data_IF_639077303539
#
_entry.id   IF_639077303539
#
_cell.length_a   1.000
_cell.length_b   1.000
_cell.length_c   1.000
_cell.angle_alpha   90.00
_cell.angle_beta   90.00
_cell.angle_gamma   90.00
#
_symmetry.space_group_name_H-M   'P 1'
#
loop_
_entity.id
_entity.type
_entity.pdbx_description
1 polymer ?
#
# COMPACT_ATOMS: atom_id res chain seq x y z
N UNK A 1 -1.57 2.92 3.95
CA UNK A 1 -0.95 2.11 5.97
C UNK A 1 -0.70 0.66 5.35
N UNK A 2 -1.30 -0.44 5.72
CA UNK A 2 -1.02 -1.84 5.36
C UNK A 2 -0.12 -2.33 3.67
N UNK A 3 -0.81 -1.42 3.05
CA UNK A 3 -0.14 -1.81 1.55
C UNK A 3 1.64 -1.30 1.56
N UNK A 4 1.67 -0.24 2.17
CA UNK A 4 2.70 0.90 2.31
C UNK A 4 3.74 -0.22 3.12
N UNK A 5 3.54 -0.50 4.54
CA UNK A 5 4.23 -0.92 5.71
C UNK A 5 4.57 -2.56 4.88
N UNK A 6 3.95 -3.27 4.56
CA UNK A 6 4.24 -4.53 3.40
C UNK A 6 5.25 -4.13 2.30
N UNK A 7 5.14 -3.35 1.71
CA UNK A 7 6.03 -2.69 0.66
C UNK A 7 7.77 -2.66 0.86
N UNK A 8 7.61 -1.30 2.18
CA UNK A 8 8.92 -1.95 3.15
C UNK A 8 9.33 -2.90 3.27
N UNK A 9 8.75 -3.91 3.96
CA UNK A 9 9.17 -5.48 3.96
C UNK A 9 9.44 -5.88 3.10
N UNK A 10 8.84 -6.09 1.75
CA UNK A 10 9.14 -6.72 0.49
C UNK A 10 10.76 -6.63 0.00
N UNK A 11 10.74 -4.93 0.11
CA UNK A 11 12.03 -4.45 -0.21
C UNK A 11 12.83 -4.70 0.31
N UNK A 12 13.11 -4.84 1.83
CA UNK A 12 13.83 -5.24 2.84
C UNK A 12 14.60 -6.66 2.48
N UNK A 13 12.84 -7.71 2.21
CA UNK A 13 13.38 -9.07 2.36
C UNK A 13 14.15 -9.20 0.47
N UNK A 14 13.90 -8.82 -0.40
CA UNK A 14 14.31 -8.58 -1.99
C UNK A 14 15.87 -7.69 -1.53
N UNK A 15 16.41 -6.98 -0.74
CA UNK A 15 17.44 -6.64 -0.64
C UNK A 15 18.44 -7.28 0.37
N UNK A 16 18.16 -8.10 1.06
CA UNK A 16 18.62 -9.25 1.81
C UNK A 16 18.72 -8.67 3.13
N UNK A 17 17.47 -7.86 3.71
CA UNK A 17 16.94 -7.79 5.10
C UNK A 17 15.79 -8.68 5.16
N UNK A 18 15.81 -8.09 6.61
CA UNK A 18 14.55 -9.00 7.45
C UNK A 18 13.90 -7.80 7.82
N UNK A 19 12.40 -8.51 7.86
CA UNK A 19 11.38 -7.68 8.92
C UNK A 19 10.68 -8.35 10.04
N UNK A 20 11.38 -7.02 11.36
CA UNK A 20 11.39 -8.18 12.93
C UNK A 20 9.42 -7.81 13.00
N UNK A 21 9.26 -6.54 12.71
CA UNK A 21 7.71 -6.43 12.81
C UNK A 21 6.86 -5.33 11.85
N UNK A 22 5.92 -5.14 12.17
CA UNK A 22 4.76 -4.20 11.64
C UNK A 22 3.84 -3.58 12.64
N UNK A 23 3.42 -2.08 12.70
CA UNK A 23 2.87 -1.85 13.53
C UNK A 23 1.83 -1.04 13.04
N UNK A 24 0.36 -0.73 13.64
CA UNK A 24 -0.77 -0.35 12.72
C UNK A 24 -1.56 0.39 14.09
N UNK A 25 -1.84 2.00 14.05
CA UNK A 25 -2.57 2.29 14.44
C UNK A 25 -4.35 3.02 14.09
N UNK A 26 -5.10 3.17 14.66
CA UNK A 26 -6.44 3.93 14.51
C UNK A 26 -6.38 4.87 13.74
N UNK A 27 -5.24 5.84 13.94
CA UNK A 27 -4.95 7.22 13.62
C UNK A 27 -4.43 7.33 11.77
N UNK A 28 -4.65 6.27 11.36
CA UNK A 28 -4.25 6.02 10.00
C UNK A 28 -2.63 6.01 9.94
N UNK A 29 -1.73 5.84 11.28
CA UNK A 29 -0.66 5.50 11.75
C UNK A 29 0.13 3.61 10.98
N UNK A 30 1.19 3.85 10.37
CA UNK A 30 2.14 2.63 10.31
C UNK A 30 3.64 2.90 10.46
N UNK A 31 4.33 1.85 10.55
CA UNK A 31 5.48 1.27 11.14
C UNK A 31 6.09 0.32 10.37
N UNK A 32 6.75 -0.13 9.72
CA UNK A 32 7.87 -1.18 9.70
C UNK A 32 8.88 -1.38 9.83
N UNK A 33 9.20 -1.94 11.01
CA UNK A 33 11.14 -2.30 11.72
C UNK A 33 11.43 -3.49 10.75
N UNK A 34 12.41 -2.68 9.71
CA UNK A 34 13.29 -3.67 8.93
C UNK A 34 14.21 -4.16 9.46
N UNK A 35 15.38 -4.93 9.53
CA UNK A 35 16.62 -4.97 9.45
C UNK A 35 17.51 -5.37 8.59
N UNK A 36 18.92 -4.84 7.91
CA UNK A 36 19.74 -4.46 6.87
C UNK A 36 18.84 -4.38 5.73
N UNK A 37 19.39 -4.91 4.03
CA UNK A 37 18.95 -4.60 3.02
C UNK A 37 19.00 -3.48 2.81
N UNK A 38 19.18 -2.90 1.84
CA UNK A 38 19.23 -1.47 1.18
C UNK A 38 18.08 -0.37 1.24
N UNK A 39 18.81 0.38 2.49
CA UNK A 39 17.56 1.49 3.05
C UNK A 39 17.30 2.03 1.85
N UNK A 40 17.80 2.98 0.59
CA UNK A 40 17.13 3.57 -0.50
C UNK A 40 15.69 2.86 -0.89
N UNK A 41 15.74 1.90 -1.28
CA UNK A 41 14.91 0.77 -1.77
C UNK A 41 13.66 0.55 -0.77
N UNK A 42 13.98 0.17 0.45
CA UNK A 42 13.60 0.05 1.55
C UNK A 42 12.85 0.91 1.92
N UNK A 43 13.21 2.52 1.92
CA UNK A 43 12.30 3.74 1.92
C UNK A 43 11.48 3.85 1.00
N UNK A 44 11.87 4.06 -0.10
CA UNK A 44 10.98 4.35 -1.44
C UNK A 44 9.68 3.19 -1.81
N UNK A 45 9.46 2.07 -1.00
CA UNK A 45 8.90 0.94 -1.41
C UNK A 45 7.32 1.24 -0.82
N UNK A 46 7.59 2.60 0.13
CA UNK A 46 6.32 2.34 0.59
C UNK A 46 5.47 3.15 -0.20
N UNK A 47 5.45 4.33 -0.75
CA UNK A 47 4.88 5.44 -1.50
C UNK A 47 4.62 4.18 -2.60
N UNK A 48 5.79 4.14 -3.44
CA UNK A 48 5.29 3.20 -4.82
C UNK A 48 4.85 1.76 -4.56
N UNK A 49 4.53 0.97 -3.48
CA UNK A 49 4.16 0.05 -3.51
C UNK A 49 2.45 0.13 -3.38
N UNK A 50 2.47 1.18 -2.40
CA UNK A 50 0.88 1.87 -2.54
C UNK A 50 0.41 2.02 -3.73
N UNK A 51 0.72 2.56 -4.78
CA UNK A 51 0.63 3.24 -6.41
C UNK A 51 0.43 1.63 -6.80
N UNK A 52 1.72 1.08 -6.99
CA UNK A 52 1.97 -0.04 -8.03
C UNK A 52 0.74 -1.02 -7.19
N UNK A 53 0.14 -1.86 -5.90
CA UNK A 53 -0.73 -2.79 -5.10
C UNK A 53 -1.84 -1.66 -5.84
N UNK A 54 -2.37 -0.91 -5.70
CA UNK A 54 -3.45 0.53 -5.91
C UNK A 54 -3.77 0.17 -7.61
N UNK A 55 -2.69 0.81 -8.50
CA UNK A 55 -2.87 0.23 -9.85
C UNK A 55 -3.17 -1.00 -10.38
N UNK A 56 -2.24 -2.07 -9.69
CA UNK A 56 -2.96 -3.76 -9.76
C UNK A 56 -4.28 -4.07 -9.78
N UNK A 57 -4.57 -3.61 -8.38
CA UNK A 57 -5.98 -4.20 -8.16
C UNK A 57 -7.26 -3.31 -9.07
N UNK A 58 -6.83 -2.20 -9.58
CA UNK A 58 -7.80 -1.25 -10.20
C UNK A 58 -7.79 -1.86 -11.53
N UNK A 59 -6.76 -2.33 -12.18
CA UNK A 59 -6.21 -2.73 -13.46
C UNK A 59 -6.58 -4.40 -13.41
N UNK A 60 -6.97 -5.02 -12.29
CA UNK A 60 -7.64 -6.61 -12.28
C UNK A 60 -9.02 -6.59 -12.04
N UNK A 61 -9.68 -5.44 -11.25
CA UNK A 61 -11.47 -5.14 -11.39
C UNK A 61 -11.49 -4.79 -12.99
N UNK A 62 -11.39 -3.76 -13.60
CA UNK A 62 -11.83 -3.94 -15.13
C UNK A 62 -11.15 -4.73 -16.20
N UNK A 63 -10.26 -5.97 -15.82
CA UNK A 63 -10.15 -6.97 -17.18
C UNK A 63 -11.39 -7.91 -17.06
N UNK A 64 -12.27 -8.22 -17.95
CA UNK A 64 -12.97 -8.82 -18.66
C UNK A 64 -13.24 -10.12 -18.15
N UNK A 65 -11.80 -11.10 -17.98
CA UNK A 65 -11.87 -12.50 -18.10
C UNK A 65 -10.97 -12.70 -16.61
N UNK A 66 -11.16 -11.88 -15.84
CA UNK A 66 -10.84 -12.47 -14.30
C UNK A 66 -11.63 -12.42 -13.44
N UNK A 67 -11.65 -13.44 -12.77
CA UNK A 67 -12.16 -13.86 -11.32
C UNK A 67 -11.64 -13.43 -10.21
N UNK A 68 -12.54 -12.11 -10.06
CA UNK A 68 -12.90 -10.66 -9.35
C UNK A 68 -12.73 -11.33 -7.61
N UNK A 69 -13.50 -12.53 -7.52
CA UNK A 69 -13.94 -13.66 -6.15
C UNK A 69 -12.34 -14.33 -6.11
N UNK A 70 -11.60 -14.76 -6.79
CA UNK A 70 -10.59 -15.77 -6.70
C UNK A 70 -9.51 -14.66 -6.03
N UNK A 71 -9.77 -13.20 -6.61
CA UNK A 71 -8.66 -12.54 -6.37
C UNK A 71 -8.81 -11.80 -4.90
N UNK A 72 -9.99 -11.40 -4.60
CA UNK A 72 -10.57 -10.61 -3.23
C UNK A 72 -10.53 -12.10 -2.21
N UNK A 73 -10.42 -13.13 -2.66
CA UNK A 73 -10.03 -14.28 -1.72
C UNK A 73 -8.67 -14.28 -1.52
N UNK A 74 -7.56 -14.43 -2.18
CA UNK A 74 -6.15 -14.28 -2.29
C UNK A 74 -6.00 -13.37 -1.89
N UNK A 75 -6.27 -11.38 -1.67
CA UNK A 75 -5.94 -10.84 -0.85
C UNK A 75 -6.20 -10.80 0.18
N UNK A 76 -7.67 -11.14 0.51
CA UNK A 76 -8.05 -11.22 2.18
C UNK A 76 -7.33 -12.69 2.98
N UNK A 77 -6.76 -13.28 2.43
CA UNK A 77 -6.19 -14.53 2.72
C UNK A 77 -4.49 -14.23 3.30
N UNK A 78 -4.00 -13.22 2.35
CA UNK A 78 -3.15 -12.69 1.99
C UNK A 78 -2.86 -11.63 3.37
N UNK A 79 -3.65 -10.43 3.17
CA UNK A 79 -3.97 -9.85 4.24
C UNK A 79 -3.75 -10.70 6.04
N UNK A 80 -4.87 -11.48 6.26
CA UNK A 80 -5.02 -12.57 7.71
C UNK A 80 -3.29 -12.98 7.74
N UNK A 81 -2.97 -13.85 6.80
CA UNK A 81 -1.43 -14.57 6.85
C UNK A 81 -0.39 -13.71 7.42
N UNK A 82 0.01 -12.03 6.83
CA UNK A 82 0.47 -11.33 6.83
C UNK A 82 0.22 -10.75 8.37
N UNK A 83 -1.08 -10.40 8.20
CA UNK A 83 -1.26 -9.60 9.86
C UNK A 83 -0.69 -10.53 11.25
N UNK A 84 -1.05 -11.96 11.02
CA UNK A 84 -0.46 -12.88 11.85
C UNK A 84 1.27 -13.26 11.96
N UNK A 85 1.65 -13.22 11.12
CA UNK A 85 3.10 -13.04 10.64
C UNK A 85 3.65 -11.88 11.44
N UNK A 86 3.45 -10.79 11.00
CA UNK A 86 4.29 -9.99 11.33
C UNK A 86 3.55 -7.95 11.32
N UNK A 87 2.30 -8.12 11.64
CA UNK A 87 1.95 -7.18 12.85
C UNK A 87 1.78 -7.91 14.45
N UNK A 88 2.06 -6.37 15.01
CA UNK A 88 2.28 -6.34 16.50
C UNK A 88 2.01 -5.59 17.02
N UNK A 89 1.08 -4.63 16.56
CA UNK A 89 -0.27 -3.97 17.55
C UNK A 89 -1.53 -4.69 17.58
N UNK A 90 -1.78 -4.54 18.85
CA UNK A 90 -3.21 -5.24 18.98
C UNK A 90 -4.52 -4.59 18.06
N UNK A 91 -4.36 -3.16 17.70
CA UNK A 91 -5.45 -2.79 16.63
C UNK A 91 -5.04 -3.49 15.37
N UNK A 92 -3.71 -3.49 15.25
CA UNK A 92 -3.31 -3.69 13.52
C UNK A 92 -3.90 -5.02 13.43
N UNK A 93 -3.67 -6.09 13.94
CA UNK A 93 -3.89 -7.51 14.69
C UNK A 93 -5.35 -7.79 14.07
N UNK A 94 -5.68 -7.32 15.02
CA UNK A 94 -7.57 -7.45 14.80
C UNK A 94 -8.49 -6.35 13.53
N UNK A 95 -7.96 -5.53 13.13
CA UNK A 95 -8.19 -4.41 11.77
C UNK A 95 -7.61 -5.54 11.07
N UNK A 96 -6.46 -6.13 10.77
CA UNK A 96 -6.28 -6.73 9.77
C UNK A 96 -6.73 -8.48 9.36
N UNK A 97 -7.12 -8.92 10.96
CA UNK A 97 -7.67 -10.21 10.48
C UNK A 97 -9.60 -9.96 10.43
N UNK A 98 -9.69 -9.06 10.77
CA UNK A 98 -11.35 -8.55 10.22
C UNK A 98 -11.54 -8.03 9.28
N UNK A 99 -10.51 -7.61 8.44
CA UNK A 99 -10.59 -7.21 6.76
C UNK A 99 -10.29 -8.08 6.26
N UNK A 100 -9.33 -9.16 6.21
CA UNK A 100 -8.98 -10.32 5.38
C UNK A 100 -10.34 -11.00 5.73
N UNK A 101 -11.16 -11.42 6.41
CA UNK A 101 -11.81 -12.12 6.95
C UNK A 101 -13.06 -11.41 5.97
N UNK A 102 -13.86 -10.31 6.26
CA UNK A 102 -14.27 -9.33 5.78
C UNK A 102 -14.93 -9.52 4.28
N UNK A 103 -13.27 -9.18 3.16
CA UNK A 103 -12.61 -9.43 2.10
C UNK A 103 -13.54 -11.18 1.62
N UNK A 104 -12.76 -11.99 2.55
CA UNK A 104 -13.43 -13.71 2.02
C UNK A 104 -15.23 -13.26 2.20
N UNK A 105 -15.12 -13.32 3.05
CA UNK A 105 -17.04 -12.82 3.16
C UNK A 105 -17.51 -12.13 1.56
N UNK A 106 -17.05 -10.86 1.46
CA UNK A 106 -17.22 -10.36 0.25
C UNK A 106 -17.01 -11.37 -1.07
N UNK A 107 -16.43 -11.88 -1.38
CA UNK A 107 -15.80 -12.97 -2.52
C UNK A 107 -15.96 -14.10 -2.43
N UNK A 108 -16.78 -14.64 -1.48
CA UNK A 108 -17.17 -16.00 -1.04
C UNK A 108 -19.06 -15.62 -1.30
N UNK A 109 -19.68 -14.71 -0.93
CA UNK A 109 -21.91 -14.47 -0.43
C UNK A 109 -21.32 -13.54 -1.03
N UNK A 110 -20.36 -13.06 -2.12
CA UNK A 110 -21.30 -11.39 -2.81
C UNK A 110 -21.18 -12.27 -4.18
N UNK A 111 -21.67 -11.25 -5.34
CA UNK A 111 -22.04 -11.67 -6.60
C UNK A 111 -20.63 -10.87 -7.40
N UNK A 112 -20.67 -11.20 -8.82
CA UNK A 112 -19.63 -10.84 -9.45
C UNK A 112 -19.51 -9.19 -9.67
N UNK A 113 -20.11 -8.41 -9.55
CA UNK A 113 -20.48 -6.98 -9.36
C UNK A 113 -20.07 -6.20 -8.33
N UNK A 114 -20.53 -7.13 -7.07
CA UNK A 114 -19.88 -6.23 -6.17
C UNK A 114 -18.34 -6.66 -5.80
N UNK A 115 -17.86 -8.36 -6.18
CA UNK A 115 -16.62 -8.73 -5.88
C UNK A 115 -15.74 -7.39 -6.50
N UNK A 116 -16.17 -7.34 -8.05
CA UNK A 116 -15.93 -6.34 -8.80
C UNK A 116 -15.64 -4.42 -8.34
N UNK A 117 -16.78 -4.55 -8.10
CA UNK A 117 -16.61 -3.38 -7.35
C UNK A 117 -15.79 -2.99 -5.82
N UNK A 118 -15.50 -3.95 -4.83
CA UNK A 118 -14.65 -3.90 -4.08
C UNK A 118 -13.32 -3.88 -4.06
N UNK A 119 -13.10 -4.83 -5.30
CA UNK A 119 -11.39 -4.74 -5.85
C UNK A 119 -11.34 -3.22 -6.12
N UNK A 120 -12.38 -2.74 -7.22
CA UNK A 120 -11.97 -1.49 -7.99
C UNK A 120 -11.77 -0.49 -6.79
N UNK A 121 -12.36 -0.50 -5.96
CA UNK A 121 -12.47 1.10 -4.07
C UNK A 121 -11.16 0.32 -4.13
N UNK A 122 -10.99 -0.93 -3.33
CA UNK A 122 -9.56 -1.24 -3.24
C UNK A 122 -7.92 -0.62 -3.89
N UNK A 123 -8.37 -0.75 -5.39
CA UNK A 123 -7.30 -0.50 -5.97
C UNK A 123 -7.02 1.60 -6.09
N UNK A 124 -8.46 2.16 -6.16
CA UNK A 124 -8.54 3.19 -5.98
C UNK A 124 -7.94 3.80 -4.65
N UNK A 125 -8.11 3.25 -4.01
CA UNK A 125 -8.16 4.12 -2.49
C UNK A 125 -6.58 3.97 -2.30
N UNK A 126 -6.20 2.46 -2.33
CA UNK A 126 -4.57 2.92 -2.80
C UNK A 126 -3.81 3.38 -3.24
N UNK A 127 -4.21 3.76 -4.43
CA UNK A 127 -3.18 4.59 -4.99
C UNK A 127 -3.32 6.09 -5.36
N UNK A 128 -4.84 6.32 -4.54
CA UNK A 128 -5.01 7.69 -4.50
C UNK A 128 -4.36 7.98 -2.50
N UNK A 129 -4.52 6.94 -2.18
CA UNK A 129 -3.93 6.98 -0.43
C UNK A 129 -2.48 7.59 -0.47
N UNK A 130 -1.74 6.87 -1.83
CA UNK A 130 -0.41 7.30 -2.02
C UNK A 130 -0.18 8.94 -1.80
N UNK A 131 -0.84 9.71 -2.67
CA UNK A 131 -0.46 11.28 -2.80
C UNK A 131 -1.11 11.79 -1.13
N UNK A 132 -1.74 11.32 -1.22
CA UNK A 132 -2.91 12.15 0.62
C UNK A 132 -1.45 11.79 1.58
N UNK A 133 -0.73 10.62 1.87
CA UNK A 133 0.04 10.04 2.86
C UNK A 133 1.26 10.51 2.55
N UNK A 134 1.92 11.13 1.19
CA UNK A 134 3.08 11.58 1.34
C UNK A 134 2.64 13.51 1.32
N UNK A 135 1.65 13.89 0.82
CA UNK A 135 1.02 15.17 1.17
C UNK A 135 1.01 15.59 3.01
N UNK A 136 1.10 14.50 3.58
CA UNK A 136 0.71 14.35 4.82
C UNK A 136 2.36 14.50 5.85
N UNK A 137 2.91 13.86 4.95
CA UNK A 137 4.30 13.73 5.47
C UNK A 137 5.41 15.11 5.41
N UNK A 138 5.01 15.28 4.00
CA UNK A 138 5.88 16.41 3.72
C UNK A 138 4.86 17.66 4.36
N UNK A 139 4.01 18.59 4.05
CA UNK A 139 3.10 19.51 4.57
C UNK A 139 2.36 19.48 5.40
N UNK A 140 1.81 18.88 5.77
CA UNK A 140 0.76 18.63 7.08
C UNK A 140 1.67 18.59 8.54
N UNK A 141 2.85 17.32 8.20
CA UNK A 141 3.66 16.90 9.66
C UNK A 141 5.21 17.01 8.77
N UNK A 142 5.57 17.69 8.60
CA UNK A 142 7.04 17.81 8.46
C UNK A 142 8.04 17.62 9.13
N UNK A 143 7.72 17.62 10.88
CA UNK A 143 8.28 17.17 11.68
C UNK A 143 8.44 15.45 11.99
N UNK A 144 7.49 15.36 11.75
CA UNK A 144 7.24 13.70 11.83
C UNK A 144 8.14 13.17 11.28
N UNK A 145 8.76 11.48 11.54
CA UNK A 145 9.48 11.18 11.19
C UNK A 145 8.44 9.90 9.98
N UNK A 146 9.12 10.55 8.66
CA UNK A 146 8.46 9.76 7.91
C UNK A 146 9.52 9.24 6.49
N UNK A 147 9.39 8.35 5.87
CA UNK A 147 9.94 7.73 4.39
C UNK A 147 10.85 9.09 4.01
N UNK A 148 9.40 10.41 3.43
CA UNK A 148 11.09 10.96 2.77
C UNK A 148 12.13 12.03 3.87
N UNK A 149 11.27 11.92 5.10
CA UNK A 149 12.59 12.45 6.03
C UNK A 149 13.71 11.94 6.01
N UNK A 150 13.61 10.29 6.74
CA UNK A 150 14.20 9.64 6.65
C UNK A 150 15.16 8.93 5.40
N UNK A 151 14.63 9.21 3.93
CA UNK A 151 15.84 9.75 3.05
C UNK A 151 16.26 10.78 2.74
N UNK A 152 15.81 11.87 3.10
CA UNK A 152 16.74 12.89 3.49
C UNK A 152 17.53 12.92 4.54
N UNK A 153 17.70 12.18 5.87
CA UNK A 153 18.72 12.14 6.63
C UNK A 153 19.89 10.65 5.61
N UNK A 154 19.65 9.85 4.36
CA UNK A 154 20.02 9.15 4.16
C UNK A 154 21.25 9.97 2.95
N UNK A 155 20.49 10.68 2.20
CA UNK A 155 21.13 11.26 0.75
C UNK A 155 21.28 12.29 1.38
N UNK A 156 21.15 13.25 2.46
CA UNK A 156 21.39 14.49 2.33
C UNK A 156 20.55 15.44 1.37
N UNK A 157 19.49 14.60 0.60
CA UNK A 157 18.38 15.77 -0.05
C UNK A 157 17.44 15.99 0.43
N UNK A 158 16.56 17.91 0.47
CA UNK A 158 15.77 18.09 1.58
C UNK A 158 14.80 17.20 1.01
N UNK A 159 13.97 16.50 2.35
CA UNK A 159 12.33 16.17 2.26
C UNK A 159 11.30 16.38 1.18
N UNK A 160 11.67 18.14 0.88
CA UNK A 160 10.53 18.58 0.00
C UNK A 160 10.94 17.86 -1.53
N UNK A 161 12.46 17.79 -1.70
CA UNK A 161 12.63 17.47 -2.88
C UNK A 161 12.37 15.90 -2.62
N UNK A 162 11.96 15.14 -1.96
CA UNK A 162 11.69 13.65 -2.23
C UNK A 162 10.24 13.78 -1.91
N UNK A 163 9.44 14.20 -1.67
CA UNK A 163 7.83 14.94 -1.72
C UNK A 163 7.17 15.07 -2.81
N UNK A 164 8.62 16.38 -3.57
CA UNK A 164 7.28 16.47 -4.80
C UNK A 164 7.92 15.53 -6.12
N UNK A 165 9.17 14.73 -6.11
CA UNK A 165 9.01 13.39 -6.28
C UNK A 165 8.59 12.54 -6.69
N UNK A 166 7.90 11.83 -5.60
CA UNK A 166 7.17 11.56 -5.18
C UNK A 166 5.65 11.54 -5.40
N UNK A 167 5.25 12.66 -5.51
CA UNK A 167 4.31 13.14 -5.54
C UNK A 167 3.82 12.55 -7.40
N UNK A 168 5.12 13.58 -7.72
CA UNK A 168 4.74 13.52 -9.21
C UNK A 168 4.75 12.38 -9.75
N UNK A 169 5.14 10.86 -9.45
CA UNK A 169 5.31 9.66 -10.28
C UNK A 169 3.91 8.72 -9.30
N UNK A 170 3.34 9.41 -8.55
CA UNK A 170 2.23 9.33 -7.93
C UNK A 170 0.61 9.87 -8.77
N UNK A 171 0.77 11.22 -9.25
CA UNK A 171 -0.21 11.74 -10.21
C UNK A 171 0.53 11.37 -11.63
N UNK A 172 1.53 11.00 -12.05
CA UNK A 172 1.44 10.66 -13.08
C UNK A 172 1.25 9.12 -13.54
N UNK A 173 1.38 8.47 -12.56
CA UNK A 173 1.20 7.17 -12.87
C UNK A 173 -0.47 7.22 -12.13
N UNK A 174 -1.01 8.14 -11.82
CA UNK A 174 -2.39 7.95 -11.28
C UNK A 174 -3.25 8.00 -12.75
N UNK A 175 -2.94 9.43 -13.15
CA UNK A 175 -3.34 10.02 -14.42
C UNK A 175 -2.87 8.89 -15.60
N UNK A 176 -2.11 8.46 -15.80
CA UNK A 176 -2.06 7.01 -16.91
C UNK A 176 -3.17 6.23 -16.66
N UNK A 177 -3.03 5.74 -15.44
CA UNK A 177 -3.99 4.49 -15.29
C UNK A 177 -5.56 4.88 -15.35
N UNK A 178 -6.02 6.53 -14.96
CA UNK A 178 -7.07 6.70 -15.17
C UNK A 178 -7.47 7.05 -16.79
N UNK A 179 -6.19 7.24 -17.51
CA UNK A 179 -6.34 7.74 -18.96
C UNK A 179 -6.65 6.64 -19.75
N UNK A 180 -6.09 5.46 -19.22
CA UNK A 180 -6.08 4.10 -20.08
C UNK A 180 -7.21 3.53 -19.58
N UNK A 181 -7.85 4.22 -18.67
CA UNK A 181 -9.30 3.52 -18.37
C UNK A 181 -10.52 4.06 -18.71
N UNK A 182 -10.39 5.54 -19.15
CA UNK A 182 -11.44 6.09 -19.98
C UNK A 182 -11.43 5.21 -21.94
N UNK A 183 -9.90 5.18 -22.48
CA UNK A 183 -9.94 4.31 -23.51
C UNK A 183 -10.34 3.59 -24.31
N UNK A 184 -9.99 2.58 -22.65
CA UNK A 184 -10.90 0.96 -22.78
C UNK A 184 -12.62 0.80 -22.47
N UNK A 185 -13.01 2.03 -21.93
CA UNK A 185 -14.61 2.11 -21.65
C UNK A 185 -15.44 2.40 -23.02
#
# INVERSE_FOLDING_TARGET
>A
VLLHEISHGIAALATGGSIDRITLDAQQGGACYCAGGNPFMTLSAGYLGSLLWGGLMFSLARAKRMNTRWINSFIGMAVIVLSLLYIRSAFGLIFGILFGASLLFVAQKTGPGVNRGALFTLGLTSTLYAILDIKSDVLDRPEAVSDARMLADLTGIPTPVWGIIWTSIAIIFSLWLLHRAYEEA
#
